data_IF_201406502564
#
_entry.id   IF_201406502564
#
_cell.length_a   1.000
_cell.length_b   1.000
_cell.length_c   1.000
_cell.angle_alpha   90.00
_cell.angle_beta   90.00
_cell.angle_gamma   90.00
#
_symmetry.space_group_name_H-M   'P 1'
#
loop_
_entity.id
_entity.type
_entity.pdbx_description
1 polymer ?
#
# COMPACT_ATOMS: atom_id res chain seq x y z
N UNK A 1 -29.06 19.34 -52.37
CA UNK A 1 -28.20 20.63 -51.66
C UNK A 1 -28.76 20.82 -50.25
N UNK A 2 -28.99 20.50 -49.38
CA UNK A 2 -28.32 20.84 -48.00
C UNK A 2 -28.34 20.51 -46.88
N UNK A 3 -26.84 20.04 -46.58
CA UNK A 3 -26.31 20.32 -45.13
C UNK A 3 -27.02 19.56 -44.25
N UNK A 4 -27.13 18.61 -44.20
CA UNK A 4 -25.73 18.00 -43.15
C UNK A 4 -25.22 18.96 -41.89
N UNK A 5 -26.38 19.12 -40.66
CA UNK A 5 -25.83 19.66 -39.64
C UNK A 5 -26.15 19.43 -38.78
N UNK A 6 -26.65 18.47 -38.09
CA UNK A 6 -27.21 18.19 -36.54
C UNK A 6 -26.34 16.55 -35.82
N UNK A 7 -25.12 16.81 -35.70
CA UNK A 7 -24.40 15.46 -35.11
C UNK A 7 -23.37 16.36 -34.50
N UNK A 8 -24.48 16.86 -32.99
CA UNK A 8 -23.35 16.92 -31.68
C UNK A 8 -24.09 17.28 -30.33
N UNK A 9 -24.54 16.18 -30.00
CA UNK A 9 -25.01 15.91 -28.72
C UNK A 9 -24.30 14.44 -28.27
N UNK A 10 -22.93 14.19 -28.78
CA UNK A 10 -22.33 13.11 -28.01
C UNK A 10 -21.09 13.09 -28.13
N UNK A 11 -20.26 13.82 -27.15
CA UNK A 11 -18.70 14.39 -27.07
C UNK A 11 -18.17 14.76 -25.58
N UNK A 12 -18.69 14.78 -24.68
CA UNK A 12 -18.52 15.23 -23.32
C UNK A 12 -18.49 13.83 -22.42
N UNK A 13 -17.99 12.83 -22.53
CA UNK A 13 -17.24 12.52 -21.75
C UNK A 13 -15.82 12.61 -21.41
N UNK A 14 -16.16 13.61 -20.48
CA UNK A 14 -15.09 13.89 -19.69
C UNK A 14 -14.02 12.24 -18.95
N UNK A 15 -13.75 11.91 -19.84
CA UNK A 15 -12.62 10.88 -19.74
C UNK A 15 -11.31 11.69 -18.15
N UNK A 16 -12.07 11.62 -17.02
CA UNK A 16 -11.50 12.06 -15.85
C UNK A 16 -10.59 10.42 -15.48
N UNK A 17 -9.66 10.86 -16.69
CA UNK A 17 -8.31 9.59 -15.79
C UNK A 17 -7.83 10.02 -14.92
N UNK A 18 -8.36 9.92 -13.86
CA UNK A 18 -8.27 10.67 -12.50
C UNK A 18 -6.66 10.59 -12.71
N UNK A 19 -5.57 11.13 -12.01
CA UNK A 19 -4.57 11.78 -11.25
C UNK A 19 -5.05 10.99 -10.17
N UNK A 20 -5.20 9.67 -9.84
CA UNK A 20 -4.94 9.32 -8.24
C UNK A 20 -3.71 8.98 -7.86
N UNK A 21 -3.68 10.40 -7.14
CA UNK A 21 -2.85 10.67 -5.92
C UNK A 21 -1.49 10.71 -6.09
N UNK A 22 -0.42 11.30 -6.05
CA UNK A 22 1.14 11.28 -6.65
C UNK A 22 2.07 11.36 -5.74
N UNK A 23 1.71 11.06 -3.88
CA UNK A 23 2.84 10.76 -3.52
C UNK A 23 2.98 9.53 -3.02
N UNK A 24 2.50 8.46 -2.55
CA UNK A 24 2.36 7.17 -2.13
C UNK A 24 1.99 6.13 -3.00
N UNK A 25 3.28 5.13 -3.13
CA UNK A 25 2.90 3.85 -3.88
C UNK A 25 1.70 3.00 -3.38
N UNK A 26 1.33 2.55 -3.96
CA UNK A 26 0.21 0.95 -3.29
C UNK A 26 0.58 0.27 -2.83
N UNK A 27 1.88 0.21 -2.34
CA UNK A 27 3.15 -0.98 -1.82
C UNK A 27 3.67 -0.17 -0.65
N UNK A 28 3.83 -0.76 0.27
CA UNK A 28 5.24 -0.28 1.25
C UNK A 28 6.44 -0.91 1.40
N UNK A 29 7.33 -0.73 1.48
CA UNK A 29 8.79 -1.28 2.16
C UNK A 29 9.23 -1.32 3.48
N UNK A 30 8.95 -2.49 3.90
CA UNK A 30 8.88 -2.75 5.43
C UNK A 30 10.43 -3.08 5.47
N UNK A 31 11.53 -2.76 6.46
CA UNK A 31 12.01 -3.53 6.92
C UNK A 31 12.02 -4.62 7.92
N UNK A 32 12.57 -5.61 7.51
CA UNK A 32 12.79 -6.77 9.08
C UNK A 32 13.88 -7.29 9.35
N UNK A 33 13.86 -7.19 10.21
CA UNK A 33 15.62 -7.08 10.54
C UNK A 33 15.18 -8.79 11.87
N UNK A 34 16.06 -9.54 12.04
CA UNK A 34 16.28 -11.00 12.64
C UNK A 34 16.96 -10.73 13.86
N UNK A 35 16.63 -11.04 14.88
CA UNK A 35 18.15 -11.54 16.20
C UNK A 35 19.03 -12.45 15.82
N UNK A 36 18.79 -13.51 14.72
CA UNK A 36 19.16 -14.26 14.55
C UNK A 36 20.21 -14.36 13.15
N UNK A 37 21.05 -14.57 12.91
CA UNK A 37 21.68 -14.79 11.48
C UNK A 37 21.40 -15.60 10.40
N UNK A 38 20.53 -16.95 11.18
CA UNK A 38 19.48 -17.10 9.86
C UNK A 38 18.90 -16.32 8.87
N UNK A 39 18.83 -17.23 7.57
CA UNK A 39 17.90 -16.49 6.69
C UNK A 39 16.68 -17.13 6.82
N UNK A 40 15.53 -16.75 7.04
CA UNK A 40 13.98 -16.30 7.36
C UNK A 40 13.41 -16.01 5.77
N UNK A 41 12.14 -17.15 5.91
CA UNK A 41 11.26 -17.13 4.62
C UNK A 41 9.69 -16.76 5.48
N UNK A 42 9.52 -15.44 5.28
CA UNK A 42 8.19 -14.65 5.55
C UNK A 42 7.23 -14.92 4.50
N UNK A 43 6.08 -14.84 4.68
CA UNK A 43 4.61 -14.96 3.99
C UNK A 43 3.84 -13.64 4.32
N UNK A 44 3.65 -12.87 3.22
CA UNK A 44 2.60 -11.78 3.65
C UNK A 44 1.88 -11.42 1.79
N UNK A 45 0.68 -11.27 2.40
CA UNK A 45 -0.15 -11.10 0.53
C UNK A 45 -0.05 -12.11 -0.22
N UNK A 46 0.02 -13.49 0.41
CA UNK A 46 -0.11 -14.79 -0.62
C UNK A 46 1.46 -15.02 -1.21
N UNK A 47 2.32 -13.75 -1.06
CA UNK A 47 3.86 -13.87 -1.23
C UNK A 47 4.71 -14.49 -0.28
N UNK A 48 5.84 -15.25 -0.38
CA UNK A 48 6.60 -15.60 0.38
C UNK A 48 8.25 -14.81 0.09
N UNK A 49 8.97 -14.37 0.66
CA UNK A 49 9.73 -13.04 0.65
C UNK A 49 10.79 -13.79 1.49
N UNK A 50 12.14 -13.06 1.12
CA UNK A 50 13.59 -13.58 2.57
C UNK A 50 13.56 -12.35 3.40
N UNK A 51 13.66 -13.08 4.31
CA UNK A 51 14.52 -11.48 5.66
C UNK A 51 15.75 -12.05 5.89
N UNK A 52 16.44 -11.33 7.14
CA UNK A 52 16.34 -10.03 7.37
C UNK A 52 16.36 -9.28 5.48
N UNK A 53 15.91 -8.18 6.12
CA UNK A 53 16.17 -6.95 4.70
C UNK A 53 14.83 -6.63 4.35
N UNK A 54 14.49 -5.77 3.18
CA UNK A 54 13.37 -5.07 2.48
C UNK A 54 12.54 -5.67 2.08
N UNK A 55 11.43 -5.53 2.66
CA UNK A 55 10.21 -6.47 2.18
C UNK A 55 8.65 -5.48 2.03
N UNK A 56 8.40 -6.36 0.18
CA UNK A 56 6.99 -5.13 0.03
C UNK A 56 5.77 -5.66 0.31
N UNK A 57 5.15 -4.89 1.12
CA UNK A 57 3.70 -5.26 1.06
C UNK A 57 2.72 -4.55 0.49
N UNK A 58 1.65 -4.93 0.40
CA UNK A 58 0.44 -3.94 -0.51
C UNK A 58 0.05 -3.01 0.49
N UNK A 59 -0.28 -2.13 0.53
CA UNK A 59 -1.20 -1.19 1.18
C UNK A 59 -2.77 -1.48 1.13
N UNK A 60 -3.40 -1.70 2.05
CA UNK A 60 -5.01 -1.36 1.82
C UNK A 60 -5.84 -1.26 3.12
N UNK A 61 -7.05 -1.44 3.12
CA UNK A 61 -7.52 -0.83 4.62
C UNK A 61 -7.96 -2.56 5.31
N UNK A 62 -6.78 -3.22 5.71
CA UNK A 62 -6.78 -4.07 6.97
C UNK A 62 -5.62 -4.27 7.58
N UNK A 63 -5.44 -4.75 9.17
CA UNK A 63 -4.65 -5.43 9.67
C UNK A 63 -3.94 -6.07 8.40
N UNK A 64 -3.07 -6.52 8.88
CA UNK A 64 -1.66 -8.06 7.82
C UNK A 64 -1.43 -8.52 9.00
N UNK A 65 -1.02 -9.56 8.13
CA UNK A 65 -0.05 -10.82 9.62
C UNK A 65 0.76 -11.17 8.31
N UNK A 66 1.99 -11.33 9.03
CA UNK A 66 3.50 -11.47 8.76
C UNK A 66 3.74 -12.72 9.17
N UNK A 67 3.83 -13.86 8.36
CA UNK A 67 4.00 -14.93 8.67
C UNK A 67 5.41 -15.54 8.74
N UNK A 68 6.05 -15.97 9.73
CA UNK A 68 7.74 -16.59 9.09
C UNK A 68 7.37 -17.54 9.40
N UNK A 69 7.99 -18.40 8.24
CA UNK A 69 7.63 -19.95 7.96
C UNK A 69 8.72 -21.10 7.81
N UNK A 70 9.98 -19.97 8.30
CA UNK A 70 11.20 -20.99 8.86
C UNK A 70 10.87 -21.90 9.67
N UNK A 71 11.82 -23.07 9.59
CA UNK A 71 11.45 -24.11 10.41
C UNK A 71 12.45 -24.04 11.69
N UNK A 72 11.81 -23.53 13.10
CA UNK A 72 12.49 -23.60 14.03
C UNK A 72 11.78 -21.73 14.67
N UNK A 73 11.65 -21.02 14.01
CA UNK A 73 11.09 -19.42 13.83
C UNK A 73 9.75 -19.23 13.17
N UNK A 74 8.94 -20.26 13.74
CA UNK A 74 7.56 -19.84 13.22
C UNK A 74 6.84 -18.70 14.01
N UNK A 75 6.26 -17.93 13.55
CA UNK A 75 5.72 -17.10 14.56
C UNK A 75 4.70 -16.10 13.58
N UNK A 76 3.46 -16.11 13.76
CA UNK A 76 3.10 -14.99 13.22
C UNK A 76 2.94 -13.36 13.73
N UNK A 77 3.10 -12.38 13.38
CA UNK A 77 3.66 -10.68 13.53
C UNK A 77 2.10 -9.84 12.76
N UNK A 78 1.86 -9.46 13.73
CA UNK A 78 0.84 -8.40 13.48
C UNK A 78 1.30 -6.97 12.68
N UNK A 79 0.66 -6.53 11.69
CA UNK A 79 1.33 -5.83 10.84
C UNK A 79 -0.46 -4.76 11.33
N UNK A 80 -0.34 -3.32 12.09
CA UNK A 80 -1.81 -2.93 12.64
C UNK A 80 -1.84 -1.33 11.33
N UNK A 81 -3.00 -1.12 10.61
CA UNK A 81 -2.57 -0.48 9.96
C UNK A 81 -3.16 1.09 10.32
N UNK A 82 -2.03 1.90 9.79
CA UNK A 82 -2.13 3.31 10.47
C UNK A 82 -2.69 4.23 9.23
N UNK A 83 -3.42 5.23 9.45
CA UNK A 83 -3.05 6.51 8.37
C UNK A 83 -2.19 6.97 8.40
N UNK A 84 -1.63 7.07 7.15
CA UNK A 84 -0.46 7.66 6.79
C UNK A 84 -0.63 9.36 6.62
N UNK A 85 0.67 10.16 7.63
CA UNK A 85 0.50 11.34 7.62
C UNK A 85 0.16 12.43 7.05
N UNK A 86 0.74 11.76 5.68
CA UNK A 86 0.91 12.67 4.69
C UNK A 86 -0.50 13.07 4.05
N UNK A 87 -1.56 11.65 4.32
CA UNK A 87 -3.06 12.08 4.21
C UNK A 87 -3.42 13.29 4.73
N UNK A 88 -3.05 13.48 6.04
CA UNK A 88 -4.02 15.22 6.54
C UNK A 88 -2.93 16.31 5.77
N UNK A 89 -1.88 16.31 5.49
CA UNK A 89 -0.95 17.08 4.39
C UNK A 89 -1.68 17.10 3.06
N UNK A 90 -2.43 16.36 2.46
CA UNK A 90 -3.02 16.81 1.82
C UNK A 90 -4.28 17.31 1.47
N UNK A 91 -5.12 16.83 2.82
CA UNK A 91 -6.06 17.59 2.99
C UNK A 91 -5.91 18.93 3.11
N UNK A 92 -4.87 18.75 4.19
CA UNK A 92 -4.71 21.02 4.06
C UNK A 92 -4.17 21.64 3.45
N UNK A 93 -3.28 21.37 2.27
CA UNK A 93 -2.47 21.75 1.13
C UNK A 93 -3.04 21.61 -0.03
N UNK A 94 -4.10 20.41 -0.41
CA UNK A 94 -4.84 20.87 -1.46
C UNK A 94 -6.33 20.38 -1.34
N UNK A 95 -6.86 20.46 -0.09
CA UNK A 95 -8.59 20.22 -0.24
C UNK A 95 -8.28 18.65 -0.25
N UNK A 96 -10.15 18.57 -0.34
CA UNK A 96 -10.54 17.53 -0.21
C UNK A 96 -10.87 16.38 -1.53
N UNK A 97 -9.92 17.02 -2.79
CA UNK A 97 -9.86 16.32 -3.43
C UNK A 97 -8.89 15.43 -3.24
N UNK A 98 -7.61 15.75 -2.97
CA UNK A 98 -6.70 14.98 -2.51
C UNK A 98 -6.61 14.02 -1.69
N UNK A 99 -7.48 14.00 -0.58
CA UNK A 99 -8.26 13.02 0.27
C UNK A 99 -8.92 11.82 0.04
N UNK A 100 -10.10 12.74 -1.03
CA UNK A 100 -10.93 11.78 -1.31
C UNK A 100 -10.13 10.22 -2.26
N UNK A 101 -8.85 10.91 -3.04
CA UNK A 101 -8.20 10.14 -3.81
C UNK A 101 -7.42 9.33 -3.47
N UNK A 102 -6.92 9.92 -1.95
CA UNK A 102 -5.78 8.99 -1.54
C UNK A 102 -6.90 7.60 -0.74
N UNK A 103 -7.99 8.04 -0.32
CA UNK A 103 -9.01 6.93 0.11
C UNK A 103 -9.73 6.21 -0.41
N UNK A 104 -9.91 6.66 -1.58
CA UNK A 104 -10.45 5.61 -2.71
C UNK A 104 -9.38 4.66 -3.36
N UNK A 105 -8.24 4.96 -3.35
CA UNK A 105 -7.17 3.62 -4.09
C UNK A 105 -6.19 3.61 -2.98
N UNK A 106 -7.01 3.27 -1.54
CA UNK A 106 -6.16 2.82 -0.47
C UNK A 106 -4.28 3.31 -0.01
N UNK A 107 -4.11 4.25 -0.88
CA UNK A 107 -2.34 4.17 -0.28
C UNK A 107 -2.43 5.56 0.92
N UNK A 108 -3.95 5.91 1.56
CA UNK A 108 -3.62 6.33 3.08
C UNK A 108 -3.40 5.35 4.23
N UNK A 109 -3.46 3.72 3.99
CA UNK A 109 -2.74 2.93 4.89
C UNK A 109 -1.26 2.83 4.95
N UNK A 110 -0.60 3.12 6.16
CA UNK A 110 0.48 2.10 5.95
C UNK A 110 0.91 0.90 7.32
N UNK A 111 1.66 0.94 7.48
CA UNK A 111 2.09 -0.37 8.17
C UNK A 111 3.25 0.21 9.16
N UNK A 112 4.08 -0.62 10.15
CA UNK A 112 5.30 -0.59 10.67
C UNK A 112 6.60 -0.25 9.85
N UNK A 113 7.22 0.93 9.60
CA UNK A 113 8.76 0.90 8.78
C UNK A 113 9.36 -0.48 8.98
N UNK A 114 9.40 -0.93 10.56
CA UNK A 114 10.46 -2.14 10.72
C UNK A 114 9.65 -2.93 11.56
N UNK A 115 10.15 -4.29 11.51
CA UNK A 115 9.87 -5.22 12.42
C UNK A 115 11.04 -6.17 12.56
N UNK A 116 10.69 -6.20 13.99
CA UNK A 116 11.99 -7.51 14.65
C UNK A 116 11.16 -8.55 14.29
N UNK A 117 12.02 -9.69 14.16
CA UNK A 117 11.89 -10.83 14.19
C UNK A 117 12.89 -11.63 15.46
N UNK A 118 12.30 -12.69 16.36
CA UNK A 118 12.77 -13.02 17.56
C UNK A 118 12.66 -14.51 17.17
N UNK A 119 13.74 -15.29 16.95
CA UNK A 119 14.14 -16.50 17.11
C UNK A 119 14.11 -17.45 18.11
N UNK A 120 13.74 -18.19 18.68
CA UNK A 120 14.40 -19.09 19.68
C UNK A 120 15.81 -19.52 19.26
N UNK A 121 16.67 -19.36 20.37
CA UNK A 121 17.94 -20.09 20.06
C UNK A 121 17.99 -21.14 20.18
#
# INVERSE_FOLDING_TARGET
>A
MNKMKLAIAAGVVISLSGCASILTDKTQRINVVSSSSQKLQVQIDGRTQNAPGIITVQKENKDKTLSVVTEGCEQEIALNKEVEPTFFVNILSGGAFGSTTDYASEKMWRYQDSVEIKCPQ
#
